data_IF_492252641860
#
_entry.id   IF_492252641860
#
_cell.length_a   1.000
_cell.length_b   1.000
_cell.length_c   1.000
_cell.angle_alpha   90.00
_cell.angle_beta   90.00
_cell.angle_gamma   90.00
#
_symmetry.space_group_name_H-M   'P 1'
#
loop_
_entity.id
_entity.type
_entity.pdbx_description
1 polymer ?
#
# COMPACT_ATOMS: atom_id res chain seq x y z
N UNK A 1 13.62 7.89 -44.89
CA UNK A 1 14.47 6.96 -43.67
C UNK A 1 13.91 8.13 -42.67
N UNK A 2 13.36 7.61 -41.80
CA UNK A 2 12.79 8.15 -40.52
C UNK A 2 12.63 7.05 -39.63
N UNK A 3 12.20 6.10 -40.58
CA UNK A 3 11.52 4.77 -39.62
C UNK A 3 12.64 3.89 -38.70
N UNK A 4 14.10 4.19 -38.97
CA UNK A 4 15.13 3.55 -37.80
C UNK A 4 15.45 4.53 -36.74
N UNK A 5 15.44 5.65 -37.15
CA UNK A 5 15.44 6.34 -35.72
C UNK A 5 14.23 6.35 -34.50
N UNK A 6 13.10 6.13 -35.10
CA UNK A 6 12.11 5.42 -34.22
C UNK A 6 12.14 4.58 -33.30
N UNK A 7 12.84 3.42 -34.21
CA UNK A 7 12.84 1.96 -33.49
C UNK A 7 13.90 2.13 -32.52
N UNK A 8 14.98 2.76 -32.80
CA UNK A 8 16.31 2.60 -31.83
C UNK A 8 16.36 3.62 -31.20
N UNK A 9 15.15 4.55 -30.60
CA UNK A 9 14.67 5.60 -29.72
C UNK A 9 13.93 4.30 -28.36
N UNK A 10 12.99 3.42 -29.28
CA UNK A 10 12.10 2.87 -28.84
C UNK A 10 12.85 1.83 -28.03
N UNK A 11 13.68 1.24 -28.76
CA UNK A 11 14.42 -0.03 -28.09
C UNK A 11 15.20 0.63 -27.08
N UNK A 12 16.18 1.81 -26.95
CA UNK A 12 16.74 2.40 -26.03
C UNK A 12 15.99 3.10 -24.47
N UNK A 13 14.71 2.80 -24.99
CA UNK A 13 13.68 3.88 -23.83
C UNK A 13 13.24 1.58 -23.42
N UNK A 14 13.62 0.92 -23.68
CA UNK A 14 13.08 -0.48 -23.69
C UNK A 14 14.42 -0.80 -22.62
N UNK A 15 15.14 -0.64 -23.06
CA UNK A 15 16.23 -1.39 -22.48
C UNK A 15 16.65 -0.31 -20.95
N UNK A 16 16.40 1.17 -21.40
CA UNK A 16 16.67 1.52 -19.80
C UNK A 16 15.64 1.42 -19.25
N UNK A 17 14.46 1.15 -19.46
CA UNK A 17 13.54 0.49 -18.37
C UNK A 17 13.70 -0.75 -17.71
N UNK A 18 14.30 -1.98 -19.07
CA UNK A 18 14.54 -3.09 -17.91
C UNK A 18 15.71 -3.13 -17.39
N UNK A 19 16.77 -2.14 -17.52
CA UNK A 19 18.09 -2.05 -16.54
C UNK A 19 17.71 -1.10 -15.02
N UNK A 20 16.71 -0.56 -15.17
CA UNK A 20 16.16 0.41 -14.12
C UNK A 20 15.52 -0.87 -13.34
N UNK A 21 14.52 -1.72 -13.82
CA UNK A 21 13.89 -3.05 -13.49
C UNK A 21 15.09 -4.06 -13.12
N UNK A 22 16.17 -4.04 -12.94
CA UNK A 22 17.50 -5.23 -11.99
C UNK A 22 17.54 -4.11 -10.33
N UNK A 23 16.67 -4.02 -10.35
CA UNK A 23 16.98 -3.59 -8.27
C UNK A 23 15.88 -4.30 -7.31
N UNK A 24 16.96 -4.67 -6.76
CA UNK A 24 17.32 -5.88 -5.76
C UNK A 24 16.22 -6.79 -5.38
N UNK A 25 17.13 -8.33 -5.50
CA UNK A 25 15.85 -9.46 -4.97
C UNK A 25 16.18 -9.11 -3.24
N UNK A 26 15.59 -8.42 -2.89
CA UNK A 26 15.51 -7.80 -1.85
C UNK A 26 13.90 -7.91 -1.48
N UNK A 27 13.08 -8.68 -0.65
CA UNK A 27 11.71 -8.94 -0.16
C UNK A 27 11.59 -7.76 0.07
N UNK A 28 11.28 -5.98 -0.58
CA UNK A 28 10.68 -5.52 -0.47
C UNK A 28 9.53 -5.00 0.09
N UNK A 29 9.45 -4.70 1.58
CA UNK A 29 8.47 -5.04 2.24
C UNK A 29 7.54 -3.66 2.23
N UNK A 30 5.72 -3.98 2.17
CA UNK A 30 4.89 -3.02 2.06
C UNK A 30 5.15 -1.58 2.10
N UNK A 31 5.73 -1.85 3.52
CA UNK A 31 5.62 -0.39 4.41
C UNK A 31 7.18 0.61 3.53
N UNK A 32 8.03 0.16 3.23
CA UNK A 32 9.21 0.34 1.93
C UNK A 32 8.66 1.46 0.72
N UNK A 33 7.86 0.93 0.12
CA UNK A 33 6.71 1.35 -0.67
C UNK A 33 5.96 2.85 -0.46
N UNK A 34 5.59 3.01 0.76
CA UNK A 34 4.30 4.25 1.55
C UNK A 34 5.39 5.02 2.46
N UNK A 35 5.15 6.12 2.22
CA UNK A 35 5.52 7.36 2.82
C UNK A 35 4.83 7.31 4.55
N UNK A 36 6.19 7.91 5.64
CA UNK A 36 5.43 7.90 7.23
C UNK A 36 5.44 6.92 8.04
N UNK A 37 6.13 5.87 7.41
CA UNK A 37 6.01 4.40 7.91
C UNK A 37 6.95 4.28 9.41
N UNK A 38 7.87 5.32 9.97
CA UNK A 38 8.62 5.26 11.13
C UNK A 38 7.65 4.98 11.95
N UNK A 39 6.34 5.82 12.01
CA UNK A 39 5.17 5.04 13.45
C UNK A 39 5.32 3.52 13.60
N UNK A 40 5.18 3.08 12.71
CA UNK A 40 5.55 1.22 12.46
C UNK A 40 6.68 0.69 13.36
N UNK A 41 7.93 1.47 12.77
CA UNK A 41 9.11 0.78 13.60
C UNK A 41 8.96 1.23 15.08
N UNK A 42 8.31 2.14 15.77
CA UNK A 42 7.77 2.51 17.22
C UNK A 42 7.45 1.22 17.80
N UNK A 43 6.18 0.82 17.22
CA UNK A 43 5.65 -0.27 17.60
C UNK A 43 5.59 -1.74 17.20
N UNK A 44 6.26 -1.78 16.31
CA UNK A 44 6.95 -3.10 16.29
C UNK A 44 8.55 -3.30 16.43
N UNK A 45 8.90 -4.56 17.25
CA UNK A 45 10.39 -5.27 16.74
C UNK A 45 10.03 -5.90 15.20
N UNK A 46 9.38 -6.38 14.50
CA UNK A 46 9.18 -6.65 12.90
C UNK A 46 8.04 -6.58 12.84
N UNK A 47 7.69 -5.30 11.80
CA UNK A 47 6.90 -5.25 11.01
C UNK A 47 6.02 -6.29 10.64
N UNK A 48 4.46 -6.47 10.69
CA UNK A 48 3.95 -7.84 10.42
C UNK A 48 3.66 -7.54 8.74
N UNK A 49 3.74 -8.91 8.21
CA UNK A 49 3.03 -8.61 6.88
C UNK A 49 1.49 -8.50 6.76
N UNK A 50 1.43 -8.60 5.62
CA UNK A 50 -0.29 -7.60 5.40
C UNK A 50 -1.05 -8.60 4.75
N UNK A 51 -0.89 -9.87 5.46
CA UNK A 51 -1.56 -11.26 5.49
C UNK A 51 -2.89 -11.39 6.33
N UNK A 52 -3.58 -11.87 5.97
CA UNK A 52 -4.92 -12.00 6.78
C UNK A 52 -5.21 -10.36 7.87
N UNK A 53 -5.37 -9.37 7.09
CA UNK A 53 -5.70 -8.48 8.15
C UNK A 53 -7.29 -8.15 7.73
N UNK A 54 -7.73 -7.17 8.84
CA UNK A 54 -8.92 -7.09 8.48
C UNK A 54 -9.27 -5.74 7.57
N UNK A 55 -9.99 -5.67 6.66
CA UNK A 55 -10.47 -4.45 6.06
C UNK A 55 -11.35 -3.68 7.01
N UNK A 56 -11.00 -2.38 7.79
CA UNK A 56 -12.17 -1.93 8.53
C UNK A 56 -12.64 -1.18 7.50
N UNK A 57 -12.20 0.03 6.56
CA UNK A 57 -13.14 0.55 5.78
C UNK A 57 -12.14 0.94 4.24
N UNK A 58 -13.06 1.72 3.51
CA UNK A 58 -11.99 1.73 2.08
C UNK A 58 -13.38 3.14 1.47
N UNK A 59 -12.59 4.38 1.38
CA UNK A 59 -13.32 5.41 1.02
C UNK A 59 -12.00 6.57 -0.45
N UNK A 60 -13.53 6.27 -0.98
CA UNK A 60 -13.03 7.06 -2.23
C UNK A 60 -13.58 8.66 -2.30
N UNK A 61 -12.58 9.31 -2.28
CA UNK A 61 -13.10 11.33 -2.35
C UNK A 61 -12.69 11.85 -3.34
N UNK A 62 -13.33 12.85 -3.35
CA UNK A 62 -12.99 13.98 -4.49
C UNK A 62 -13.04 13.47 -6.04
N UNK A 63 -12.96 14.60 -6.42
CA UNK A 63 -13.02 14.58 -8.73
C UNK A 63 -11.38 13.75 -8.82
N UNK A 64 -11.57 13.17 -10.15
CA UNK A 64 -10.59 12.16 -10.51
C UNK A 64 -9.37 13.31 -11.29
N UNK A 65 -8.16 13.17 -10.30
CA UNK A 65 -7.77 11.88 -10.14
C UNK A 65 -8.11 11.66 -8.50
N UNK A 66 -8.65 11.03 -7.74
CA UNK A 66 -9.36 10.48 -7.00
C UNK A 66 -8.40 10.22 -5.89
N UNK A 67 -9.03 10.37 -4.34
CA UNK A 67 -8.44 9.86 -3.22
C UNK A 67 -8.73 8.93 -3.05
N UNK A 68 -7.63 7.95 -1.97
CA UNK A 68 -8.62 6.47 -1.56
C UNK A 68 -7.77 6.93 -0.13
N UNK A 69 -8.89 6.00 0.92
CA UNK A 69 -8.35 6.30 2.39
C UNK A 69 -8.72 4.59 2.87
N UNK A 70 -7.47 3.89 3.03
CA UNK A 70 -7.65 2.29 3.44
C UNK A 70 -7.87 2.49 4.84
N UNK A 71 -8.36 2.12 5.65
CA UNK A 71 -8.18 1.63 7.42
C UNK A 71 -8.21 0.46 7.41
N UNK A 72 -7.06 -0.15 7.71
CA UNK A 72 -6.85 -1.85 7.97
C UNK A 72 -6.51 -2.17 9.26
N UNK A 73 -6.68 -3.15 10.13
CA UNK A 73 -6.16 -3.48 11.21
C UNK A 73 -5.58 -4.29 10.89
N UNK A 74 -4.12 -4.53 11.88
CA UNK A 74 -3.14 -5.89 12.07
C UNK A 74 -3.43 -6.81 12.89
N UNK A 75 -3.44 -7.85 12.46
CA UNK A 75 -3.61 -9.37 13.60
C UNK A 75 -2.56 -9.84 14.62
N UNK A 76 -1.39 -8.73 14.04
CA UNK A 76 -0.32 -8.83 15.55
C UNK A 76 -0.20 -7.79 16.62
N UNK A 77 -0.96 -8.14 17.80
CA UNK A 77 -0.44 -6.84 18.98
C UNK A 77 0.56 -6.34 18.65
N UNK A 78 1.07 -4.75 18.86
CA UNK A 78 1.87 -4.10 18.82
C UNK A 78 3.36 -4.84 20.06
N UNK A 79 4.13 -4.75 19.67
CA UNK A 79 5.52 -5.31 20.56
C UNK A 79 5.29 -3.90 21.51
N UNK A 80 5.14 -3.09 21.18
CA UNK A 80 5.63 -1.38 22.12
C UNK A 80 4.65 -0.84 21.84
N UNK A 81 3.10 -0.91 22.96
CA UNK A 81 2.13 -0.26 22.80
C UNK A 81 2.10 1.05 23.27
N UNK A 82 1.71 2.45 22.81
CA UNK A 82 1.95 3.64 23.71
C UNK A 82 0.83 3.41 25.10
N UNK A 83 1.85 4.07 26.10
CA UNK A 83 1.46 3.97 27.23
C UNK A 83 -0.57 4.50 27.42
N UNK A 84 -1.15 5.37 26.33
CA UNK A 84 -2.49 5.74 26.18
C UNK A 84 -3.17 4.53 26.03
N UNK A 85 -2.56 3.32 25.10
CA UNK A 85 -3.13 1.98 24.22
C UNK A 85 -3.52 1.61 25.71
N UNK A 86 -2.16 1.42 26.36
CA UNK A 86 -2.60 0.17 27.09
C UNK A 86 -3.13 0.29 28.84
N UNK A 87 -3.31 1.88 28.87
CA UNK A 87 -4.49 2.33 29.65
C UNK A 87 -5.37 2.12 29.36
N UNK A 88 -6.29 1.64 28.01
CA UNK A 88 -7.70 1.19 27.48
C UNK A 88 -7.49 -0.18 27.28
N UNK A 89 -6.58 -0.81 27.57
CA UNK A 89 -6.47 -2.40 26.99
C UNK A 89 -6.15 -2.23 25.37
N UNK A 90 -5.91 -1.89 24.64
CA UNK A 90 -5.78 -1.55 22.95
C UNK A 90 -4.44 -2.23 22.85
N UNK A 91 -4.65 -3.31 21.83
CA UNK A 91 -3.54 -3.84 21.75
C UNK A 91 -2.48 -3.79 20.07
N UNK A 92 -3.84 -3.76 19.68
CA UNK A 92 -3.64 -4.07 17.63
C UNK A 92 -3.99 -2.47 17.41
N UNK A 93 -3.14 -2.59 16.64
CA UNK A 93 -2.98 -0.98 15.57
C UNK A 93 -4.39 -1.01 14.63
N UNK A 94 -5.15 -0.06 14.24
CA UNK A 94 -5.89 0.66 13.16
C UNK A 94 -4.67 1.32 12.31
N UNK A 95 -4.56 1.46 11.15
CA UNK A 95 -3.15 1.90 10.22
C UNK A 95 -4.40 2.74 9.18
N UNK A 96 -4.28 3.85 9.07
CA UNK A 96 -5.09 4.88 8.28
C UNK A 96 -4.04 5.21 6.99
N UNK A 97 -4.47 4.01 5.95
CA UNK A 97 -3.30 4.85 4.35
C UNK A 97 -3.70 5.45 3.24
N UNK A 98 -3.52 6.61 3.08
CA UNK A 98 -4.03 7.73 2.16
C UNK A 98 -3.28 7.59 1.12
N UNK A 99 -3.84 7.48 -0.14
CA UNK A 99 -3.42 7.40 -1.44
C UNK A 99 -3.67 8.32 -2.34
N UNK A 100 -3.15 9.09 -3.23
CA UNK A 100 -3.62 10.06 -3.51
C UNK A 100 -3.64 9.99 -5.62
N UNK A 101 -3.39 10.96 -6.19
CA UNK A 101 -3.91 10.46 -7.74
C UNK A 101 -4.13 9.26 -8.12
N UNK A 102 -4.99 8.65 -7.52
CA UNK A 102 -5.49 7.44 -7.48
C UNK A 102 -6.42 7.48 -9.67
N UNK A 103 -5.70 6.66 -10.39
CA UNK A 103 -6.82 6.52 -11.39
C UNK A 103 -7.56 5.74 -11.77
N UNK A 104 -7.26 4.39 -11.07
CA UNK A 104 -8.34 3.30 -11.39
C UNK A 104 -8.51 2.85 -9.78
N UNK A 105 -9.86 2.52 -9.57
CA UNK A 105 -10.18 1.73 -8.72
C UNK A 105 -11.01 0.34 -8.79
N UNK A 106 -10.72 -0.85 -8.81
CA UNK A 106 -11.75 -2.11 -8.67
C UNK A 106 -11.92 -2.51 -7.51
N UNK A 107 -13.21 -2.79 -7.32
CA UNK A 107 -13.44 -3.36 -5.99
C UNK A 107 -14.74 -4.05 -5.81
N UNK A 108 -14.44 -5.70 -5.54
CA UNK A 108 -15.20 -6.98 -5.59
C UNK A 108 -15.35 -7.11 -4.01
N UNK A 109 -16.52 -7.74 -3.63
CA UNK A 109 -16.75 -8.44 -2.35
C UNK A 109 -16.88 -10.17 -3.14
N UNK A 110 -16.13 -10.72 -2.30
CA UNK A 110 -16.46 -12.31 -2.40
C UNK A 110 -17.35 -13.09 -1.42
N UNK A 111 -17.35 -12.51 -0.16
CA UNK A 111 -17.54 -13.38 0.76
C UNK A 111 -18.17 -12.17 1.93
N UNK A 112 -18.89 -12.00 2.87
CA UNK A 112 -19.96 -11.71 3.59
C UNK A 112 -18.51 -10.78 5.07
N UNK A 113 -17.25 -10.98 5.00
CA UNK A 113 -16.74 -11.20 6.01
C UNK A 113 -15.65 -9.91 5.43
N UNK A 114 -14.08 -9.82 6.43
CA UNK A 114 -13.36 -8.18 6.17
C UNK A 114 -12.06 -8.93 5.79
N UNK A 115 -11.88 -10.33 6.20
CA UNK A 115 -10.17 -10.85 6.00
C UNK A 115 -9.92 -10.63 4.71
N UNK A 116 -8.68 -9.75 4.51
CA UNK A 116 -8.06 -9.67 3.28
C UNK A 116 -6.43 -10.04 3.61
N UNK A 117 -5.78 -10.86 2.66
CA UNK A 117 -4.18 -10.16 2.57
C UNK A 117 -4.00 -9.15 1.39
N UNK A 118 -2.90 -8.01 1.94
CA UNK A 118 -2.66 -7.03 0.54
C UNK A 118 -1.63 -7.10 0.32
N UNK A 119 -1.32 -6.66 -0.93
CA UNK A 119 0.14 -6.25 -1.10
C UNK A 119 0.11 -4.85 -2.04
N UNK A 120 1.21 -4.25 -1.68
CA UNK A 120 1.69 -2.58 -2.11
C UNK A 120 2.87 -2.64 -2.70
N UNK A 121 2.64 -2.32 -4.10
CA UNK A 121 3.87 -2.55 -4.66
C UNK A 121 4.19 -1.08 -5.68
N UNK A 122 5.80 -0.80 -5.63
CA UNK A 122 5.69 0.45 -6.76
C UNK A 122 5.81 0.51 -7.83
N UNK A 123 4.73 0.72 -9.06
CA UNK A 123 4.88 1.08 -10.38
C UNK A 123 5.92 0.89 -11.15
N UNK A 124 7.36 1.83 -10.45
CA UNK A 124 8.41 2.51 -10.69
C UNK A 124 8.57 3.01 -11.17
N UNK A 125 7.55 4.07 -11.28
CA UNK A 125 7.21 5.42 -12.12
C UNK A 125 6.97 6.56 -10.66
N UNK A 126 7.40 6.53 -9.55
CA UNK A 126 7.05 7.02 -8.24
C UNK A 126 5.15 6.62 -8.18
N UNK A 127 4.60 5.80 -8.93
CA UNK A 127 3.29 5.62 -8.44
C UNK A 127 3.10 4.05 -7.44
N UNK A 128 2.20 3.66 -7.34
CA UNK A 128 1.77 2.83 -6.44
C UNK A 128 0.59 1.90 -6.93
N UNK A 129 0.68 0.57 -6.91
CA UNK A 129 0.20 -0.28 -6.85
C UNK A 129 -0.89 -1.12 -5.65
N UNK A 130 -2.12 -1.27 -5.28
CA UNK A 130 -2.26 -1.71 -4.25
C UNK A 130 -3.51 -3.01 -4.23
N UNK A 131 -3.20 -3.75 -3.88
CA UNK A 131 -4.23 -5.17 -4.01
C UNK A 131 -4.48 -5.84 -3.17
N UNK A 132 -5.58 -6.31 -3.29
CA UNK A 132 -5.97 -7.16 -2.06
C UNK A 132 -7.04 -8.71 -2.63
N UNK A 133 -6.77 -9.60 -1.89
CA UNK A 133 -7.30 -11.09 -1.68
C UNK A 133 -7.93 -11.54 -0.68
N UNK A 134 -9.09 -11.75 -0.69
CA UNK A 134 -9.91 -12.32 0.59
C UNK A 134 -11.26 -12.33 0.17
N UNK A 135 -11.92 -12.18 1.31
CA UNK A 135 -13.66 -11.60 1.34
C UNK A 135 -13.92 -10.59 0.48
N UNK A 136 -12.84 -9.58 0.40
CA UNK A 136 -12.74 -8.09 -0.22
C UNK A 136 -11.89 -8.17 -1.20
N UNK A 137 -11.65 -8.43 -2.36
CA UNK A 137 -10.81 -7.79 -3.48
C UNK A 137 -10.87 -6.37 -3.99
N UNK A 138 -10.19 -5.78 -3.99
CA UNK A 138 -9.77 -4.46 -4.79
C UNK A 138 -8.39 -4.26 -5.66
N UNK A 139 -8.43 -3.74 -5.92
CA UNK A 139 -7.08 -3.15 -7.19
C UNK A 139 -7.02 -1.38 -7.41
N UNK A 140 -6.41 -0.61 -6.58
CA UNK A 140 -5.71 0.43 -6.60
C UNK A 140 -4.64 0.97 -6.93
N UNK A 141 -4.86 1.74 -8.10
CA UNK A 141 -3.51 2.40 -8.97
C UNK A 141 -3.73 3.72 -9.35
N UNK A 142 -2.45 4.35 -8.37
CA UNK A 142 -2.08 6.00 -8.49
C UNK A 142 -0.60 6.27 -9.29
N UNK A 143 -0.88 7.21 -9.72
CA UNK A 143 0.38 7.47 -10.28
C UNK A 143 0.58 8.89 -10.24
N UNK A 144 2.42 8.82 -9.98
CA UNK A 144 3.35 9.87 -9.92
C UNK A 144 3.30 10.58 -8.38
N UNK A 145 2.87 9.99 -7.17
CA UNK A 145 2.60 9.78 -6.23
C UNK A 145 2.50 8.99 -5.16
N UNK A 146 3.02 8.21 -4.03
CA UNK A 146 2.94 7.45 -3.38
C UNK A 146 2.02 7.39 -2.33
N UNK A 147 1.67 6.79 -1.59
CA UNK A 147 0.76 6.20 -0.36
C UNK A 147 1.64 6.71 1.26
N UNK A 148 0.60 7.09 1.53
CA UNK A 148 1.22 7.95 3.37
C UNK A 148 0.41 7.26 4.33
N UNK A 149 1.07 6.39 4.79
CA UNK A 149 0.19 6.46 6.25
C UNK A 149 -0.14 7.87 7.38
N UNK A 150 -1.42 8.10 7.39
CA UNK A 150 -1.68 9.57 7.66
C UNK A 150 -1.86 8.84 8.84
N UNK A 151 -2.44 8.40 9.88
CA UNK A 151 -2.37 7.79 11.38
C UNK A 151 -2.38 6.47 11.65
N UNK A 152 -2.22 5.96 12.77
CA UNK A 152 -2.37 4.94 13.56
C UNK A 152 -2.82 5.07 14.91
N UNK A 153 -4.05 4.63 15.53
CA UNK A 153 -4.71 4.31 16.23
C UNK A 153 -4.56 2.76 17.04
N UNK A 154 -4.87 3.06 18.04
CA UNK A 154 -5.23 1.54 18.84
C UNK A 154 -6.71 1.05 19.10
N UNK A 155 -6.39 -0.27 19.30
CA UNK A 155 -7.80 -0.84 18.89
C UNK A 155 -7.79 -2.23 19.89
N UNK A 156 -9.14 -2.60 20.59
CA UNK A 156 -9.04 -3.74 21.34
C UNK A 156 -8.72 -4.85 20.25
#
# INVERSE_FOLDING_TARGET
MVIIIYILLFLNNIIMLSKSNEKKNGINMWYENIDCTEFLKRLYNEIPPLEKINLINIKVRGFYPYKVELIIRLPKSVDYPPLKWTEKGFNYPYIHIDLANVVDVFLEQHSPGDEISMEIESDGNDGLVVKSYGDISFEIVSKNVGGLIQKIEGGD
#
